data_IF_848342826882
#
_entry.id   IF_848342826882
#
_cell.length_a   1.000
_cell.length_b   1.000
_cell.length_c   1.000
_cell.angle_alpha   90.00
_cell.angle_beta   90.00
_cell.angle_gamma   90.00
#
_symmetry.space_group_name_H-M   'P 1'
#
loop_
_entity.id
_entity.type
_entity.pdbx_description
1 polymer ?
#
# COMPACT_ATOMS: atom_id res chain seq x y z
N UNK A 1 22.78 -11.20 -24.53
CA UNK A 1 23.38 -9.88 -25.70
C UNK A 1 21.86 -8.73 -26.01
N UNK A 2 20.92 -9.11 -26.14
CA UNK A 2 19.80 -7.82 -26.53
C UNK A 2 19.07 -7.69 -25.61
N UNK A 3 18.70 -8.93 -24.28
CA UNK A 3 18.23 -8.60 -23.17
C UNK A 3 18.52 -7.38 -21.67
N UNK A 4 20.21 -7.34 -22.19
CA UNK A 4 20.81 -6.37 -21.06
C UNK A 4 20.52 -5.03 -21.33
N UNK A 5 20.21 -5.32 -23.18
CA UNK A 5 21.03 -3.85 -23.57
C UNK A 5 19.22 -2.93 -23.23
N UNK A 6 18.40 -4.13 -23.38
CA UNK A 6 16.42 -3.36 -22.86
C UNK A 6 16.66 -3.02 -21.91
N UNK A 7 16.92 -3.98 -20.57
CA UNK A 7 17.51 -3.63 -19.21
C UNK A 7 17.67 -2.37 -18.79
N UNK A 8 19.49 -2.14 -19.40
CA UNK A 8 19.81 -0.69 -18.90
C UNK A 8 19.20 0.71 -20.08
N UNK A 9 18.73 0.80 -21.31
CA UNK A 9 17.62 1.31 -22.03
C UNK A 9 16.85 1.48 -20.95
N UNK A 10 16.05 0.92 -20.53
CA UNK A 10 14.77 1.04 -19.59
C UNK A 10 14.79 1.67 -18.39
N UNK A 11 16.04 1.53 -17.76
CA UNK A 11 16.93 2.33 -16.68
C UNK A 11 17.25 4.05 -17.01
N UNK A 12 17.77 3.99 -18.28
CA UNK A 12 18.00 5.14 -19.09
C UNK A 12 16.57 6.09 -19.26
N UNK A 13 15.61 5.67 -19.80
CA UNK A 13 14.32 5.85 -20.11
C UNK A 13 13.42 6.80 -19.18
N UNK A 14 13.63 5.63 -18.34
CA UNK A 14 12.81 6.06 -16.41
C UNK A 14 13.62 7.09 -15.97
N UNK A 15 15.05 7.09 -16.01
CA UNK A 15 15.63 8.28 -15.27
C UNK A 15 15.03 9.69 -15.76
N UNK A 16 15.25 9.82 -17.41
CA UNK A 16 14.96 10.68 -18.36
C UNK A 16 13.58 11.07 -17.85
N UNK A 17 12.55 10.36 -17.64
CA UNK A 17 11.41 10.36 -17.81
C UNK A 17 10.70 10.26 -18.71
N UNK A 18 10.78 9.58 -20.15
CA UNK A 18 10.66 8.62 -20.60
C UNK A 18 9.90 8.14 -20.30
N UNK A 19 8.72 8.36 -20.31
CA UNK A 19 7.59 6.65 -19.53
C UNK A 19 7.15 6.35 -20.75
N UNK A 20 6.71 6.44 -22.04
CA UNK A 20 6.37 6.03 -23.05
C UNK A 20 7.32 5.23 -23.76
N UNK A 21 8.76 5.31 -23.53
CA UNK A 21 9.46 4.46 -24.02
C UNK A 21 9.83 3.51 -23.09
N UNK A 22 9.79 4.13 -21.72
CA UNK A 22 9.81 2.98 -20.92
C UNK A 22 8.81 1.84 -20.85
N UNK A 23 7.49 2.03 -21.25
CA UNK A 23 6.63 1.56 -21.35
C UNK A 23 6.67 0.24 -22.62
N UNK A 24 7.47 0.98 -23.53
CA UNK A 24 7.17 -0.09 -24.58
C UNK A 24 8.79 -1.10 -24.56
N UNK A 25 9.30 -0.53 -23.91
CA UNK A 25 10.92 -1.28 -23.59
C UNK A 25 10.73 -2.55 -22.28
N UNK A 26 9.79 -2.07 -21.49
CA UNK A 26 9.05 -3.28 -20.17
C UNK A 26 7.99 -3.93 -21.23
N UNK A 27 7.48 -3.68 -21.89
CA UNK A 27 6.34 -4.80 -22.41
C UNK A 27 7.23 -5.57 -23.10
N UNK A 28 8.39 -5.18 -24.24
CA UNK A 28 9.40 -6.14 -24.89
C UNK A 28 9.76 -6.99 -23.76
N UNK A 29 10.55 -6.69 -22.63
CA UNK A 29 11.48 -7.75 -21.37
C UNK A 29 10.14 -8.71 -20.98
N UNK A 30 8.64 -7.76 -20.99
CA UNK A 30 7.83 -8.73 -20.34
C UNK A 30 7.67 -10.15 -21.49
N UNK A 31 7.36 -9.47 -22.60
CA UNK A 31 7.45 -10.57 -23.59
C UNK A 31 8.36 -11.61 -24.00
N UNK A 32 9.69 -10.84 -23.87
CA UNK A 32 10.90 -11.99 -23.89
C UNK A 32 11.28 -13.07 -22.57
N UNK A 33 10.57 -12.59 -21.69
CA UNK A 33 11.01 -13.43 -20.06
C UNK A 33 9.67 -13.08 -19.08
N UNK A 34 8.31 -13.67 -19.61
CA UNK A 34 7.40 -13.58 -18.28
C UNK A 34 7.51 -14.52 -17.38
N UNK A 35 8.69 -15.18 -17.49
CA UNK A 35 8.33 -16.27 -16.23
C UNK A 35 9.27 -15.21 -14.88
N UNK A 36 9.68 -14.60 -15.65
CA UNK A 36 10.50 -13.09 -14.40
C UNK A 36 9.20 -12.29 -13.61
N UNK A 37 9.51 -12.56 -12.09
CA UNK A 37 9.00 -11.49 -11.42
C UNK A 37 9.17 -10.02 -11.50
N UNK A 38 10.27 -9.58 -12.16
CA UNK A 38 11.20 -8.38 -12.31
C UNK A 38 10.56 -8.04 -13.65
N UNK A 39 9.84 -8.60 -14.71
CA UNK A 39 9.60 -8.30 -15.72
C UNK A 39 7.83 -7.29 -15.46
N UNK A 40 6.96 -8.69 -14.62
CA UNK A 40 5.96 -8.10 -14.26
C UNK A 40 5.90 -6.84 -13.95
N UNK A 41 6.45 -6.51 -12.68
CA UNK A 41 6.74 -5.36 -12.05
C UNK A 41 7.01 -3.91 -12.57
N UNK A 42 8.14 -4.00 -13.12
CA UNK A 42 8.29 -3.32 -14.40
C UNK A 42 7.19 -2.59 -15.51
N UNK A 43 6.48 -3.96 -16.12
CA UNK A 43 5.30 -3.16 -16.93
C UNK A 43 4.16 -2.62 -16.29
N UNK A 44 3.81 -4.01 -15.35
CA UNK A 44 2.64 -2.69 -14.02
C UNK A 44 2.99 -0.91 -14.27
N UNK A 45 4.35 -1.03 -13.02
CA UNK A 45 5.02 0.04 -12.92
C UNK A 45 5.11 1.22 -14.38
N UNK A 46 5.11 1.04 -15.62
CA UNK A 46 5.10 1.48 -16.72
C UNK A 46 3.50 2.36 -17.03
N UNK A 47 2.44 1.13 -16.82
CA UNK A 47 1.11 1.98 -16.75
C UNK A 47 0.65 2.79 -15.47
N UNK A 48 1.23 2.49 -14.69
CA UNK A 48 0.84 3.31 -13.22
C UNK A 48 1.78 4.39 -13.05
N UNK A 49 2.45 4.75 -14.15
CA UNK A 49 3.47 5.92 -13.90
C UNK A 49 2.69 7.27 -15.16
N UNK A 50 1.82 6.23 -16.08
CA UNK A 50 1.21 6.92 -17.23
C UNK A 50 -0.25 7.62 -16.58
N UNK A 51 -0.62 7.03 -14.98
CA UNK A 51 -1.97 7.37 -15.01
C UNK A 51 -2.88 5.94 -15.50
N UNK A 52 -2.26 4.97 -16.29
CA UNK A 52 -3.29 4.18 -16.94
C UNK A 52 -3.73 3.01 -15.48
N UNK A 53 -4.25 3.72 -14.28
CA UNK A 53 -4.85 2.12 -13.20
C UNK A 53 -5.31 1.25 -14.07
N UNK A 54 -6.04 1.17 -14.40
CA UNK A 54 -7.01 0.18 -15.30
C UNK A 54 -5.85 -0.92 -15.44
N UNK A 55 -4.92 -0.60 -16.91
CA UNK A 55 -3.83 -1.58 -17.08
C UNK A 55 -2.63 -2.20 -15.86
N UNK A 56 -2.29 -1.16 -15.08
CA UNK A 56 -1.66 -1.71 -13.79
C UNK A 56 -2.17 -2.49 -12.90
N UNK A 57 -3.62 -2.40 -12.57
CA UNK A 57 -4.24 -3.22 -11.53
C UNK A 57 -4.57 -4.75 -12.64
N UNK A 58 -4.69 -4.43 -14.12
CA UNK A 58 -4.69 -5.60 -14.87
C UNK A 58 -3.68 -6.69 -14.87
N UNK A 59 -2.33 -6.22 -15.06
CA UNK A 59 -1.44 -6.67 -14.98
C UNK A 59 -0.99 -6.78 -13.51
N UNK A 60 -1.23 -6.42 -12.59
CA UNK A 60 -1.01 -7.01 -11.28
C UNK A 60 -1.59 -8.13 -10.78
N UNK A 61 -3.17 -8.02 -11.39
CA UNK A 61 -3.88 -9.29 -10.92
C UNK A 61 -3.35 -10.66 -11.21
N UNK A 62 -3.26 -10.53 -12.90
CA UNK A 62 -2.67 -11.14 -13.62
C UNK A 62 -1.66 -11.98 -13.13
N UNK A 63 -0.60 -11.40 -12.42
CA UNK A 63 0.82 -11.90 -12.04
C UNK A 63 0.62 -12.60 -10.63
N UNK A 64 -0.11 -12.16 -9.53
CA UNK A 64 -0.94 -12.25 -8.60
C UNK A 64 -1.04 -14.07 -9.14
N UNK A 65 -2.12 -14.11 -9.68
CA UNK A 65 -2.35 -15.41 -10.26
C UNK A 65 -1.98 -16.04 -10.31
N UNK A 66 -0.61 -15.94 -10.96
CA UNK A 66 0.43 -16.60 -11.74
C UNK A 66 1.37 -17.20 -10.16
N UNK A 67 0.96 -16.57 -9.21
CA UNK A 67 1.70 -16.78 -7.20
C UNK A 67 0.60 -17.42 -6.34
N UNK A 68 -0.63 -17.99 -6.78
CA UNK A 68 -1.27 -18.85 -5.94
C UNK A 68 -0.41 -19.93 -5.43
N UNK A 69 0.48 -20.60 -6.39
CA UNK A 69 0.20 -22.33 -6.25
C UNK A 69 2.06 -21.96 -5.18
N UNK A 70 2.41 -21.10 -4.66
CA UNK A 70 3.64 -20.20 -3.80
C UNK A 70 3.59 -21.73 -2.56
N UNK A 71 4.85 -21.92 -2.84
CA UNK A 71 5.30 -22.86 -1.09
C UNK A 71 4.52 -22.13 -0.41
N UNK A 72 4.33 -22.50 1.24
CA UNK A 72 4.37 -22.21 2.37
C UNK A 72 5.78 -21.18 2.79
N UNK A 73 5.19 -20.56 3.58
CA UNK A 73 6.74 -19.96 4.01
C UNK A 73 7.97 -20.83 5.03
N UNK A 74 8.88 -21.16 4.88
CA UNK A 74 9.95 -21.71 5.32
C UNK A 74 9.79 -21.87 6.96
N UNK A 75 9.84 -22.87 7.93
CA UNK A 75 9.45 -22.40 9.12
C UNK A 75 10.65 -21.70 9.45
N UNK A 76 12.23 -21.02 8.94
CA UNK A 76 12.63 -20.14 8.98
C UNK A 76 12.61 -18.83 8.61
N UNK A 77 11.43 -18.78 8.05
CA UNK A 77 11.29 -17.36 7.16
C UNK A 77 9.40 -17.55 7.42
N UNK A 78 8.72 -17.40 8.16
CA UNK A 78 7.30 -17.25 8.16
C UNK A 78 6.72 -16.48 7.59
N UNK A 79 7.55 -15.08 7.06
CA UNK A 79 6.45 -15.03 5.87
C UNK A 79 7.68 -14.31 4.69
N UNK A 80 6.66 -14.31 3.63
CA UNK A 80 7.20 -13.65 2.39
C UNK A 80 7.05 -12.03 2.11
N UNK A 81 8.36 -11.72 2.53
CA UNK A 81 8.16 -10.36 2.82
C UNK A 81 8.15 -9.75 1.19
N UNK A 82 8.67 -10.20 0.23
CA UNK A 82 8.33 -9.75 -1.34
C UNK A 82 6.79 -10.02 -1.57
N UNK A 83 6.06 -10.85 -1.04
CA UNK A 83 4.87 -11.11 -1.21
C UNK A 83 4.01 -9.92 -0.57
N UNK A 84 4.17 -9.67 0.65
CA UNK A 84 3.73 -8.43 1.26
C UNK A 84 3.55 -7.46 0.87
N UNK A 85 4.77 -7.00 0.57
CA UNK A 85 5.27 -5.82 -0.49
C UNK A 85 4.38 -5.57 -1.44
N UNK A 86 4.25 -6.42 -2.24
CA UNK A 86 3.61 -6.49 -3.61
C UNK A 86 1.74 -6.54 -3.55
N UNK A 87 1.42 -7.11 -1.81
CA UNK A 87 0.00 -6.69 -2.12
C UNK A 87 -0.28 -5.41 -1.31
N UNK A 88 0.87 -4.29 -0.81
CA UNK A 88 0.95 -3.48 -0.31
C UNK A 88 0.89 -1.70 -1.63
N UNK A 89 1.68 -3.20 -2.61
CA UNK A 89 1.55 -2.19 -4.31
C UNK A 89 0.83 -2.26 -4.73
N UNK A 90 0.03 -3.38 -4.61
CA UNK A 90 -1.34 -3.66 -5.79
C UNK A 90 -2.26 -2.36 -5.02
N UNK A 91 -2.53 -2.63 -3.97
CA UNK A 91 -3.44 -1.79 -2.70
C UNK A 91 -2.84 0.03 -2.79
N UNK A 92 -1.62 -0.02 -3.17
CA UNK A 92 -1.37 1.58 -3.41
C UNK A 92 -1.92 2.31 -4.71
N UNK A 93 -1.81 1.19 -5.61
CA UNK A 93 -2.48 1.70 -6.95
C UNK A 93 -4.00 1.40 -7.16
N UNK A 94 -4.67 0.79 -6.23
CA UNK A 94 -6.37 0.82 -5.85
C UNK A 94 -6.38 2.39 -5.42
N UNK A 95 -5.53 2.52 -4.61
CA UNK A 95 -5.85 3.97 -3.69
C UNK A 95 -5.82 5.28 -4.59
N UNK A 96 -4.79 5.45 -5.69
CA UNK A 96 -4.11 6.14 -6.17
C UNK A 96 -5.14 6.24 -7.26
N UNK A 97 -5.80 5.31 -7.72
CA UNK A 97 -7.14 5.20 -8.33
C UNK A 97 -8.38 5.51 -8.25
N UNK A 98 -8.22 6.26 -7.29
CA UNK A 98 -9.75 6.23 -6.15
C UNK A 98 -10.48 5.21 -5.62
N UNK A 99 -10.35 4.25 -6.44
CA UNK A 99 -11.21 2.96 -6.26
C UNK A 99 -10.93 2.57 -4.40
N UNK A 100 -11.27 3.58 -3.56
CA UNK A 100 -11.01 3.07 -2.07
C UNK A 100 -12.01 1.75 -1.28
N UNK A 101 -13.16 1.39 -1.99
CA UNK A 101 -13.94 0.24 -1.42
C UNK A 101 -13.09 -0.79 -2.23
N UNK A 102 -12.70 -1.00 -3.48
CA UNK A 102 -11.75 -1.85 -3.94
C UNK A 102 -10.54 -2.19 -2.75
N UNK A 103 -9.92 -1.20 -2.60
CA UNK A 103 -8.57 -1.14 -2.19
C UNK A 103 -8.71 -1.58 -0.39
N UNK A 104 -10.19 -1.55 -0.18
CA UNK A 104 -10.22 -1.94 1.21
C UNK A 104 -10.60 -3.27 1.61
N UNK A 105 -11.35 -3.72 0.64
CA UNK A 105 -11.59 -5.17 0.53
C UNK A 105 -10.28 -5.91 0.43
N UNK A 106 -9.43 -5.63 -0.49
CA UNK A 106 -8.26 -6.07 -1.04
C UNK A 106 -7.24 -6.03 -0.04
N UNK A 107 -7.48 -5.13 1.05
CA UNK A 107 -6.53 -5.19 2.30
C UNK A 107 -7.62 -6.28 3.28
N UNK A 108 -8.41 -6.27 3.63
CA UNK A 108 -8.89 -6.78 4.54
C UNK A 108 -9.22 -8.74 3.99
N UNK A 109 -9.57 -9.27 2.70
CA UNK A 109 -8.75 -10.77 1.79
C UNK A 109 -7.40 -11.06 2.38
N UNK A 110 -6.46 -9.79 1.74
CA UNK A 110 -5.16 -10.26 2.12
C UNK A 110 -4.51 -9.68 3.68
N UNK A 111 -4.91 -9.09 4.35
CA UNK A 111 -4.39 -8.81 6.03
C UNK A 111 -3.64 -9.94 6.54
N UNK A 112 -3.55 -11.14 6.47
CA UNK A 112 -2.57 -12.42 6.88
C UNK A 112 -1.67 -12.63 6.47
N UNK A 113 -1.34 -12.20 4.78
CA UNK A 113 -0.26 -12.36 4.13
C UNK A 113 0.40 -11.15 4.03
N UNK A 114 0.06 -9.80 4.72
CA UNK A 114 0.96 -9.07 4.74
C UNK A 114 1.29 -9.09 5.99
N UNK A 115 2.79 -8.72 6.11
CA UNK A 115 3.97 -8.60 7.19
C UNK A 115 3.56 -7.61 8.42
N UNK A 116 3.37 -6.62 7.85
CA UNK A 116 3.46 -4.83 8.09
C UNK A 116 2.52 -4.69 9.04
N UNK A 117 1.94 -5.19 10.01
CA UNK A 117 0.80 -4.62 10.55
C UNK A 117 0.17 -3.19 11.25
N UNK A 118 1.35 -2.43 11.09
CA UNK A 118 1.56 -1.11 11.47
C UNK A 118 1.12 -0.33 10.02
N UNK A 119 1.65 -0.49 8.79
CA UNK A 119 1.06 0.07 7.83
C UNK A 119 0.22 -0.18 7.28
N UNK A 120 -0.33 -1.72 7.57
CA UNK A 120 -1.64 -2.15 7.30
C UNK A 120 -3.02 -1.51 7.99
N UNK A 121 -2.98 -1.16 9.57
CA UNK A 121 -3.67 -0.46 10.27
C UNK A 121 -3.81 0.93 9.60
N UNK A 122 -2.59 1.99 9.72
CA UNK A 122 -2.27 3.18 8.79
C UNK A 122 -3.11 3.31 7.69
N UNK A 123 -2.93 2.57 6.32
CA UNK A 123 -3.93 2.55 5.38
C UNK A 123 -5.04 1.90 5.62
N UNK A 124 -5.72 0.92 6.53
CA UNK A 124 -7.15 1.09 6.70
C UNK A 124 -7.45 2.25 7.33
N UNK A 125 -7.23 2.89 8.50
CA UNK A 125 -7.61 4.08 8.89
C UNK A 125 -7.99 5.48 7.54
N UNK A 126 -6.80 5.59 6.78
CA UNK A 126 -6.62 6.37 5.64
C UNK A 126 -8.16 5.94 4.87
N UNK A 127 -8.42 4.30 4.32
CA UNK A 127 -9.21 3.71 3.51
C UNK A 127 -10.83 4.63 4.32
N UNK A 128 -10.75 3.92 5.88
CA UNK A 128 -12.19 4.85 6.14
C UNK A 128 -12.43 6.06 6.43
N UNK A 129 -11.64 6.37 6.62
CA UNK A 129 -11.57 8.27 6.69
C UNK A 129 -12.19 8.46 5.32
N UNK A 130 -11.83 8.22 3.99
CA UNK A 130 -11.98 8.43 2.85
C UNK A 130 -13.61 8.02 2.10
N UNK A 131 -13.45 6.63 3.06
CA UNK A 131 -15.40 6.45 2.88
C UNK A 131 -15.98 6.84 4.12
N UNK A 132 -15.62 7.95 4.97
CA UNK A 132 -16.99 8.00 5.86
C UNK A 132 -16.89 7.63 6.83
N UNK A 133 -16.17 6.30 7.09
CA UNK A 133 -16.77 5.79 8.06
C UNK A 133 -15.75 5.86 9.57
N UNK A 134 -16.33 6.73 9.70
CA UNK A 134 -15.36 7.46 11.26
C UNK A 134 -15.33 6.47 12.20
N UNK A 135 -16.24 5.59 12.87
CA UNK A 135 -16.71 5.10 14.05
C UNK A 135 -15.26 3.82 13.79
N UNK A 136 -15.28 3.22 12.52
CA UNK A 136 -14.29 2.03 12.50
C UNK A 136 -12.36 3.26 12.48
N UNK A 137 -12.45 4.17 11.52
CA UNK A 137 -11.37 5.04 11.55
C UNK A 137 -10.72 5.30 13.29
N UNK A 138 -11.99 5.85 13.91
CA UNK A 138 -11.37 6.14 15.23
C UNK A 138 -10.99 4.74 15.95
N UNK A 139 -11.63 3.32 15.91
CA UNK A 139 -11.56 2.16 16.69
C UNK A 139 -9.58 2.13 16.43
N UNK A 140 -9.58 2.11 14.67
CA UNK A 140 -8.07 1.76 14.48
C UNK A 140 -7.05 2.63 14.79
N UNK A 141 -7.43 3.82 15.24
CA UNK A 141 -6.57 4.86 15.85
C UNK A 141 -6.19 5.07 16.98
N UNK A 142 -7.28 4.80 17.83
CA UNK A 142 -6.52 4.32 19.54
C UNK A 142 -6.09 2.96 19.37
N UNK A 143 -6.18 2.26 18.92
CA UNK A 143 -5.45 1.15 19.00
C UNK A 143 -3.87 1.33 18.25
N UNK A 144 -3.56 1.85 17.39
CA UNK A 144 -2.49 2.79 17.04
C UNK A 144 -2.07 3.22 17.89
N UNK A 145 -2.68 4.17 18.88
CA UNK A 145 -2.27 5.33 20.30
C UNK A 145 -2.01 3.96 21.16
N UNK A 146 -2.19 3.28 21.05
CA UNK A 146 -2.27 1.85 22.22
C UNK A 146 -1.17 1.61 22.13
N UNK A 147 -0.59 1.13 20.95
CA UNK A 147 0.87 0.65 20.25
C UNK A 147 1.75 1.59 20.86
N UNK A 148 1.74 2.69 19.96
CA UNK A 148 2.84 3.99 20.37
C UNK A 148 1.96 5.04 21.07
N UNK A 149 2.02 5.26 22.17
CA UNK A 149 1.12 6.36 22.30
C UNK A 149 1.94 7.97 22.47
N UNK A 150 3.86 7.54 22.06
CA UNK A 150 4.64 8.57 21.72
C UNK A 150 4.37 9.32 20.19
N UNK A 151 3.72 8.55 19.45
CA UNK A 151 3.42 9.39 18.09
C UNK A 151 2.33 10.81 17.83
N UNK A 152 2.58 11.48 18.10
CA UNK A 152 1.84 12.86 17.96
C UNK A 152 0.96 13.04 16.95
N UNK A 153 1.45 12.05 15.94
CA UNK A 153 0.86 12.15 14.12
C UNK A 153 -0.74 11.37 14.83
N UNK A 154 -0.64 10.49 15.59
CA UNK A 154 -2.12 9.70 15.84
C UNK A 154 -3.06 10.55 16.82
N UNK A 155 -2.60 11.55 17.54
CA UNK A 155 -3.90 11.79 17.79
C UNK A 155 -4.25 13.27 17.27
N UNK A 156 -3.59 14.26 16.31
CA UNK A 156 -3.76 14.89 15.47
C UNK A 156 -5.17 14.43 14.39
N UNK A 157 -4.46 12.79 13.80
CA UNK A 157 -5.56 12.17 13.38
C UNK A 157 -6.87 11.79 14.02
N UNK A 158 -6.93 11.64 15.16
CA UNK A 158 -7.61 10.99 16.11
C UNK A 158 -8.62 12.70 16.09
N UNK A 159 -8.32 13.72 16.35
CA UNK A 159 -9.19 15.05 16.28
C UNK A 159 -9.58 15.14 14.60
N UNK A 160 -9.40 15.20 14.17
CA UNK A 160 -9.63 15.01 12.43
C UNK A 160 -10.71 14.10 12.39
N UNK A 161 -10.48 12.79 12.70
CA UNK A 161 -11.77 11.60 13.02
C UNK A 161 -12.83 12.21 13.51
N UNK A 162 -12.95 12.83 14.74
CA UNK A 162 -13.37 13.31 15.40
C UNK A 162 -14.26 14.43 14.97
N UNK A 163 -13.67 15.10 14.45
CA UNK A 163 -14.42 16.01 13.93
C UNK A 163 -14.53 17.35 15.20
N UNK A 164 -13.38 17.35 15.83
CA UNK A 164 -13.56 18.11 17.06
C UNK A 164 -12.84 19.66 16.54
N UNK A 165 -14.18 20.77 16.74
CA UNK A 165 -14.28 22.29 16.08
C UNK A 165 -13.86 22.83 17.63
N UNK A 166 -14.22 22.45 18.87
CA UNK A 166 -14.22 23.25 20.01
C UNK A 166 -13.39 22.92 20.34
N UNK A 167 -12.36 23.88 21.07
CA UNK A 167 -11.39 23.82 21.93
C UNK A 167 -11.31 23.01 23.69
N UNK A 168 -12.86 23.10 24.08
CA UNK A 168 -13.29 22.56 24.97
C UNK A 168 -13.58 20.78 24.77
N UNK A 169 -13.83 20.83 23.82
CA UNK A 169 -13.59 18.90 23.12
C UNK A 169 -12.87 18.61 23.18
N UNK A 170 -11.73 19.18 22.34
CA UNK A 170 -10.13 18.81 22.05
C UNK A 170 -9.31 18.65 23.77
N UNK A 171 -9.67 19.87 24.60
CA UNK A 171 -9.22 19.74 25.98
C UNK A 171 -9.64 18.64 26.72
N UNK A 172 -10.98 18.00 26.78
CA UNK A 172 -11.62 17.15 27.36
C UNK A 172 -10.98 15.62 26.52
N UNK A 173 -10.47 15.68 25.28
CA UNK A 173 -9.96 14.33 24.57
C UNK A 173 -8.67 14.04 24.98
N UNK A 174 -7.86 15.09 25.03
CA UNK A 174 -6.32 14.87 25.75
C UNK A 174 -6.14 14.79 26.94
N UNK A 175 -6.98 15.13 27.98
CA UNK A 175 -7.58 15.18 29.50
C UNK A 175 -7.55 13.60 29.59
N UNK A 176 -8.81 13.22 28.85
CA UNK A 176 -8.54 11.67 29.04
C UNK A 176 -7.65 10.73 28.35
N UNK A 177 -6.99 11.14 27.47
CA UNK A 177 -5.48 10.06 26.85
C UNK A 177 -4.27 10.70 27.96
N UNK A 178 -4.28 11.64 28.66
CA UNK A 178 -3.31 12.01 29.53
C UNK A 178 -3.45 11.10 30.80
N UNK A 179 -4.74 10.81 31.15
CA UNK A 179 -4.80 9.80 32.51
C UNK A 179 -4.70 8.98 31.68
N UNK A 180 -5.20 8.08 30.50
CA UNK A 180 -4.75 6.59 29.95
C UNK A 180 -3.10 6.56 30.00
N UNK A 181 -2.49 7.84 29.78
CA UNK A 181 -0.99 7.51 29.63
C UNK A 181 0.15 8.73 29.89
N UNK A 182 0.13 8.55 31.32
CA UNK A 182 0.57 9.74 32.10
C UNK A 182 2.28 10.32 31.77
N UNK A 183 2.76 8.96 31.18
CA UNK A 183 4.33 9.27 30.81
C UNK A 183 4.94 9.64 29.61
N UNK A 184 3.71 9.66 28.12
CA UNK A 184 3.19 10.02 27.19
C UNK A 184 3.15 11.41 26.54
#
# INVERSE_FOLDING_TARGET
DSLTILRDLSLLQIQMRDIDGYKETRHQLFNLKPGQRQSWIGFAMSYHLLGDFDMAQSVLEEFRKTQQDRPAPAPDKPYDNEHSEFLLYQNLVLRESGQYDDALRHIQVHEKDIYNKLELAEIKYDLYMRLSSFDRAETILRDLIDRNPDNKKYYFMLEKCLNLKNNEEKSNLYENLIEKYPRA
#
